data_IF_318934679321
#
_entry.id   IF_318934679321
#
_cell.length_a   1.000
_cell.length_b   1.000
_cell.length_c   1.000
_cell.angle_alpha   90.00
_cell.angle_beta   90.00
_cell.angle_gamma   90.00
#
_symmetry.space_group_name_H-M   'P 1'
#
loop_
_entity.id
_entity.type
_entity.pdbx_description
1 polymer ?
#
# COMPACT_ATOMS: atom_id res chain seq x y z
N UNK A 1 19.54 23.12 9.52
CA UNK A 1 18.53 23.78 10.45
C UNK A 1 16.96 23.25 10.07
N UNK A 2 16.56 23.15 9.36
CA UNK A 2 15.29 22.76 9.04
C UNK A 2 14.86 20.87 9.77
N UNK A 3 15.62 20.26 9.29
CA UNK A 3 16.17 18.98 9.98
C UNK A 3 16.45 18.60 11.44
N UNK A 4 17.14 19.83 12.04
CA UNK A 4 17.39 19.62 13.41
C UNK A 4 16.07 20.15 14.32
N UNK A 5 15.43 21.70 13.57
CA UNK A 5 14.16 21.91 14.63
C UNK A 5 13.33 20.71 14.31
N UNK A 6 13.01 19.87 13.73
CA UNK A 6 11.75 18.86 13.37
C UNK A 6 12.14 17.71 13.94
N UNK A 7 13.79 17.31 14.50
CA UNK A 7 13.77 16.57 15.07
C UNK A 7 14.14 16.76 16.24
N UNK A 8 14.33 17.74 16.90
CA UNK A 8 14.44 18.40 18.23
C UNK A 8 12.65 18.60 19.12
N UNK A 9 11.89 19.00 17.79
CA UNK A 9 10.45 18.91 18.56
C UNK A 9 9.34 17.53 18.61
N UNK A 10 10.48 16.53 18.00
CA UNK A 10 10.39 15.53 18.11
C UNK A 10 10.36 15.08 19.49
N UNK A 11 11.91 14.48 19.52
CA UNK A 11 12.30 13.95 20.93
C UNK A 11 12.57 14.96 22.03
N UNK A 12 12.15 16.41 21.72
CA UNK A 12 13.06 17.29 23.03
C UNK A 12 14.46 17.17 23.12
N UNK A 13 14.92 17.19 21.98
CA UNK A 13 16.59 17.03 22.37
C UNK A 13 17.47 18.21 21.49
N UNK A 14 18.21 19.15 22.45
CA UNK A 14 18.22 19.71 22.16
C UNK A 14 20.32 19.14 22.41
N UNK A 15 20.62 18.45 21.35
CA UNK A 15 21.89 17.55 21.71
C UNK A 15 22.85 18.53 20.75
N UNK A 16 24.07 19.06 21.41
CA UNK A 16 25.06 19.36 20.52
C UNK A 16 26.06 18.55 19.88
N UNK A 17 25.58 16.97 19.98
CA UNK A 17 26.28 16.05 18.87
C UNK A 17 26.32 16.13 17.66
N UNK A 18 27.62 16.44 17.08
CA UNK A 18 27.63 16.75 15.38
C UNK A 18 27.78 14.95 14.52
N UNK A 19 26.64 14.69 14.00
CA UNK A 19 26.98 13.25 13.44
C UNK A 19 27.57 14.01 12.32
N UNK A 20 28.65 13.03 11.72
CA UNK A 20 29.41 12.73 10.60
C UNK A 20 28.62 11.86 9.45
N UNK A 21 27.77 12.65 8.71
CA UNK A 21 26.94 11.46 7.30
C UNK A 21 28.41 11.45 6.75
N UNK A 22 28.38 10.18 6.33
CA UNK A 22 29.86 10.19 5.19
C UNK A 22 29.02 10.18 3.75
N UNK A 23 29.98 11.00 3.31
CA UNK A 23 29.71 11.29 1.46
C UNK A 23 28.68 10.21 0.97
N UNK A 24 29.68 8.77 0.89
CA UNK A 24 29.64 7.82 0.73
C UNK A 24 28.01 7.07 0.84
N UNK A 25 27.88 7.11 2.39
CA UNK A 25 26.27 6.48 2.32
C UNK A 25 25.01 7.34 1.90
N UNK A 26 25.62 8.85 1.65
CA UNK A 26 24.50 9.39 1.21
C UNK A 26 24.21 9.36 0.01
N UNK A 27 25.24 9.31 -0.92
CA UNK A 27 24.86 8.89 -2.51
C UNK A 27 24.91 7.74 -2.71
N UNK A 28 25.08 6.59 -1.74
CA UNK A 28 24.55 5.28 -2.08
C UNK A 28 22.90 4.96 -1.42
N UNK A 29 22.70 5.58 -0.86
CA UNK A 29 21.29 5.99 -0.45
C UNK A 29 20.02 6.58 -1.20
N UNK A 30 19.72 6.33 -2.32
CA UNK A 30 19.01 7.13 -3.27
C UNK A 30 17.56 6.74 -3.06
N UNK A 31 16.25 7.15 -2.97
CA UNK A 31 14.95 6.99 -3.19
C UNK A 31 15.17 5.88 -4.17
N UNK A 32 15.01 4.45 -3.95
CA UNK A 32 14.87 3.54 -4.83
C UNK A 32 14.47 3.69 -6.25
N UNK A 33 14.99 3.70 -7.15
CA UNK A 33 14.84 3.29 -8.75
C UNK A 33 14.75 5.30 -8.96
N UNK A 34 14.42 5.84 -8.54
CA UNK A 34 14.12 7.16 -9.28
C UNK A 34 15.15 8.02 -9.33
N UNK A 35 16.31 7.72 -8.94
CA UNK A 35 17.42 8.84 -9.34
C UNK A 35 18.35 8.32 -10.48
N UNK A 36 18.16 6.94 -11.56
CA UNK A 36 19.23 6.54 -12.13
C UNK A 36 18.39 7.16 -13.56
N UNK A 37 17.22 8.07 -13.45
CA UNK A 37 16.68 9.12 -14.69
C UNK A 37 17.30 9.86 -14.96
N UNK A 38 17.86 9.88 -16.64
CA UNK A 38 18.25 11.14 -17.36
C UNK A 38 17.54 12.60 -16.40
N UNK A 39 18.35 13.37 -16.02
CA UNK A 39 18.35 14.81 -15.70
C UNK A 39 16.84 15.49 -16.53
N UNK A 40 16.85 15.43 -17.59
CA UNK A 40 15.27 16.17 -17.95
C UNK A 40 13.82 15.30 -17.68
N UNK A 41 14.32 14.08 -17.64
CA UNK A 41 13.40 12.66 -16.54
C UNK A 41 13.42 13.08 -15.01
N UNK A 42 14.48 13.82 -14.31
CA UNK A 42 14.40 14.15 -12.99
C UNK A 42 12.95 14.44 -12.40
N UNK A 43 12.59 13.46 -11.93
CA UNK A 43 11.13 14.06 -11.32
C UNK A 43 11.20 14.82 -9.90
N UNK A 44 11.85 14.90 -9.21
CA UNK A 44 12.02 15.72 -8.01
C UNK A 44 13.22 16.99 -8.53
N UNK A 45 12.96 17.87 -7.59
CA UNK A 45 13.79 18.88 -7.46
C UNK A 45 15.33 18.58 -6.30
N UNK A 46 16.30 19.19 -6.73
CA UNK A 46 17.32 18.81 -5.93
C UNK A 46 17.37 18.73 -4.71
N UNK A 47 16.80 19.88 -4.21
CA UNK A 47 16.32 20.23 -2.62
C UNK A 47 15.37 19.70 -2.03
N UNK A 48 14.79 19.11 -2.59
CA UNK A 48 13.32 17.65 -1.74
C UNK A 48 14.38 16.14 -1.99
N UNK A 49 15.25 15.57 -3.19
CA UNK A 49 16.08 14.44 -3.06
C UNK A 49 17.16 14.68 -1.60
N UNK A 50 17.87 16.55 -2.15
CA UNK A 50 19.04 16.57 -1.16
C UNK A 50 18.46 16.15 0.31
N UNK A 51 17.77 17.07 0.98
CA UNK A 51 16.75 16.82 2.38
C UNK A 51 16.56 15.77 2.78
N UNK A 52 16.01 15.01 1.72
CA UNK A 52 14.92 13.81 2.34
C UNK A 52 16.37 12.80 2.28
N UNK A 53 17.28 12.42 1.39
CA UNK A 53 18.35 11.55 1.29
C UNK A 53 18.82 12.07 2.97
N UNK A 54 19.31 13.40 2.67
CA UNK A 54 19.85 13.73 4.33
C UNK A 54 19.75 12.89 5.07
N UNK A 55 17.96 13.58 5.58
CA UNK A 55 17.74 12.79 6.53
C UNK A 55 17.48 11.50 6.45
N UNK A 56 17.26 10.93 5.87
CA UNK A 56 17.25 9.16 5.69
C UNK A 56 18.53 8.88 6.43
N UNK A 57 19.72 9.22 5.81
CA UNK A 57 20.94 8.94 6.37
C UNK A 57 21.09 9.22 7.71
N UNK A 58 21.13 10.74 8.38
CA UNK A 58 21.06 11.39 9.45
C UNK A 58 20.18 10.30 10.63
N UNK A 59 19.01 10.09 10.51
CA UNK A 59 17.92 9.33 11.14
C UNK A 59 18.79 8.30 11.44
N UNK A 60 18.96 7.43 10.60
CA UNK A 60 19.94 5.95 10.80
C UNK A 60 21.01 6.28 11.73
N UNK A 61 21.74 7.19 11.40
CA UNK A 61 23.15 7.21 12.67
C UNK A 61 22.27 7.41 14.13
N UNK A 62 21.37 8.51 13.94
CA UNK A 62 21.21 9.25 15.42
C UNK A 62 20.42 8.15 15.82
N UNK A 63 19.35 6.94 15.65
CA UNK A 63 18.46 6.21 16.37
C UNK A 63 19.47 5.15 16.64
N UNK A 64 20.45 4.68 15.71
CA UNK A 64 21.85 3.62 15.98
C UNK A 64 22.73 3.89 17.00
N UNK A 65 22.84 4.97 17.14
CA UNK A 65 23.73 5.32 18.56
C UNK A 65 23.02 5.96 19.45
N UNK A 66 21.76 6.30 19.36
CA UNK A 66 21.20 6.70 20.80
C UNK A 66 20.10 5.82 21.48
N UNK A 67 19.72 5.11 20.50
CA UNK A 67 18.40 3.85 21.08
C UNK A 67 19.13 2.68 22.02
N UNK A 68 18.76 2.24 22.86
CA UNK A 68 19.43 0.93 23.59
C UNK A 68 18.98 -0.23 22.75
N UNK A 69 19.15 -0.39 21.94
CA UNK A 69 18.43 -1.47 20.88
C UNK A 69 19.67 -2.27 20.59
N UNK A 70 19.24 -3.62 20.54
CA UNK A 70 20.31 -4.85 19.76
C UNK A 70 20.01 -4.62 18.74
N UNK A 71 20.88 -4.36 17.87
CA UNK A 71 21.21 -4.11 15.80
C UNK A 71 20.46 -5.29 15.48
N UNK A 72 20.63 -6.35 15.79
CA UNK A 72 20.39 -7.68 15.31
C UNK A 72 18.98 -8.02 15.35
N UNK A 73 18.05 -7.95 16.72
CA UNK A 73 16.69 -8.64 17.22
C UNK A 73 15.94 -7.01 16.89
N UNK A 74 15.89 -6.20 17.39
CA UNK A 74 15.75 -4.86 17.32
C UNK A 74 15.49 -4.05 15.77
N UNK A 75 16.26 -4.66 15.09
CA UNK A 75 16.21 -3.81 13.93
C UNK A 75 15.26 -3.40 13.83
N UNK A 76 14.04 -3.51 13.77
CA UNK A 76 12.66 -3.36 13.15
C UNK A 76 12.55 -2.06 13.91
N UNK A 77 12.76 -1.72 14.76
CA UNK A 77 12.78 -0.36 16.18
C UNK A 77 13.13 1.04 15.22
N UNK A 78 14.78 0.62 14.52
CA UNK A 78 15.84 1.58 13.95
C UNK A 78 14.99 2.26 12.58
N UNK A 79 14.30 0.77 12.07
CA UNK A 79 13.76 0.77 11.08
C UNK A 79 12.91 1.76 10.32
N UNK A 80 11.53 0.95 11.15
CA UNK A 80 10.13 1.85 11.70
C UNK A 80 10.26 3.03 11.99
N UNK A 81 10.85 3.26 12.97
CA UNK A 81 11.29 5.10 13.26
C UNK A 81 11.90 5.64 12.22
N UNK A 82 13.10 5.65 11.70
CA UNK A 82 13.47 5.97 10.58
C UNK A 82 12.18 6.26 9.30
N UNK A 83 11.37 5.33 8.83
CA UNK A 83 10.53 5.58 8.07
C UNK A 83 9.43 6.36 8.69
N UNK A 84 8.94 5.92 9.81
CA UNK A 84 7.71 7.00 10.28
C UNK A 84 8.50 8.27 10.33
N UNK A 85 9.57 8.70 10.95
CA UNK A 85 9.85 10.06 11.50
C UNK A 85 9.99 10.92 9.62
N UNK A 86 10.51 9.45 8.36
CA UNK A 86 10.53 10.56 7.47
C UNK A 86 8.76 10.51 6.22
N UNK A 87 8.34 10.03 6.66
CA UNK A 87 6.64 10.53 6.64
C UNK A 87 5.91 11.61 6.84
N UNK A 88 6.89 11.84 8.14
CA UNK A 88 6.06 12.76 9.51
C UNK A 88 6.86 14.31 8.62
N UNK A 89 8.12 13.36 8.27
CA UNK A 89 8.90 14.79 7.91
C UNK A 89 8.25 15.46 6.45
N UNK A 90 7.90 15.06 5.17
CA UNK A 90 7.32 15.27 4.07
C UNK A 90 6.42 15.32 4.25
N UNK A 91 5.57 14.96 5.31
CA UNK A 91 3.66 15.21 5.24
C UNK A 91 3.76 17.15 6.21
N UNK A 92 5.25 17.38 6.76
CA UNK A 92 5.07 18.66 7.46
C UNK A 92 5.75 19.82 5.99
N UNK A 93 6.95 19.29 5.62
CA UNK A 93 7.11 20.10 4.42
C UNK A 93 7.32 20.19 3.12
N UNK A 94 6.84 18.61 2.73
CA UNK A 94 6.56 18.86 1.05
C UNK A 94 5.10 17.98 1.13
N UNK A 95 3.94 18.80 1.92
CA UNK A 95 2.28 17.63 1.32
C UNK A 95 2.44 17.69 0.59
N UNK A 96 2.61 18.19 -0.53
CA UNK A 96 2.06 18.33 -2.02
C UNK A 96 3.09 18.08 -3.44
N UNK A 97 4.40 17.24 -2.39
CA UNK A 97 4.99 16.39 -3.16
C UNK A 97 4.43 15.06 -4.09
N UNK A 98 4.03 14.84 -5.16
CA UNK A 98 3.41 13.45 -5.90
C UNK A 98 4.46 12.22 -6.35
N UNK A 99 4.13 11.31 -5.81
CA UNK A 99 5.15 10.61 -6.25
C UNK A 99 5.97 9.87 -7.69
N UNK A 100 5.40 10.87 -8.82
CA UNK A 100 5.75 10.76 -10.01
C UNK A 100 6.79 12.42 -10.12
N UNK A 101 6.36 13.36 -9.14
CA UNK A 101 6.82 14.39 -9.60
C UNK A 101 6.63 15.28 -10.68
N UNK A 102 7.35 16.13 -11.30
CA UNK A 102 6.96 16.93 -12.45
C UNK A 102 6.74 15.48 -13.73
N UNK A 103 7.09 14.30 -13.45
CA UNK A 103 6.13 13.56 -14.63
C UNK A 103 4.96 13.37 -14.69
N UNK A 104 4.38 13.56 -13.40
CA UNK A 104 3.03 13.17 -13.21
C UNK A 104 2.37 14.48 -13.60
N UNK A 105 3.03 15.41 -14.07
CA UNK A 105 2.53 16.92 -14.41
C UNK A 105 1.94 17.07 -16.17
N UNK A 106 2.86 16.08 -16.64
CA UNK A 106 2.58 15.79 -18.24
C UNK A 106 1.04 15.25 -18.68
N UNK A 107 0.48 15.66 -19.61
CA UNK A 107 -0.93 15.96 -19.78
C UNK A 107 -1.45 14.37 -20.14
N UNK A 108 -0.81 13.19 -20.47
CA UNK A 108 -1.12 12.01 -20.45
C UNK A 108 -1.22 11.64 -19.69
N UNK A 109 -0.27 11.85 -18.55
CA UNK A 109 -0.23 11.26 -17.29
C UNK A 109 -1.18 11.63 -16.15
N UNK A 110 -1.83 12.94 -16.52
CA UNK A 110 -2.85 13.20 -15.17
C UNK A 110 -4.03 12.37 -15.73
N UNK A 111 -4.55 12.02 -16.53
CA UNK A 111 -5.13 10.89 -16.49
C UNK A 111 -5.47 9.32 -15.82
N UNK A 112 -3.90 9.26 -15.00
CA UNK A 112 -3.47 7.92 -14.38
C UNK A 112 -3.67 8.01 -13.05
N UNK A 113 -4.42 7.23 -12.17
CA UNK A 113 -4.27 6.92 -10.47
C UNK A 113 -2.63 7.43 -10.40
N UNK A 114 -1.75 6.77 -10.80
CA UNK A 114 -0.71 6.98 -10.36
C UNK A 114 0.11 8.26 -10.02
N UNK A 115 -0.54 9.00 -11.00
CA UNK A 115 0.23 10.65 -11.31
C UNK A 115 -0.48 11.37 -10.11
N UNK A 116 -1.72 11.28 -9.30
CA UNK A 116 -1.92 12.00 -8.51
C UNK A 116 -1.81 11.67 -6.81
N UNK A 117 -1.40 10.12 -6.99
CA UNK A 117 -0.13 9.84 -5.47
C UNK A 117 0.45 10.71 -5.47
N UNK A 118 0.52 11.03 -3.49
CA UNK A 118 1.26 11.47 -2.80
C UNK A 118 2.53 10.68 -3.22
N UNK A 119 3.98 11.28 -2.80
CA UNK A 119 5.18 10.79 -2.52
C UNK A 119 5.12 9.84 -1.40
N UNK A 120 4.81 10.31 -0.34
CA UNK A 120 4.59 9.18 1.09
C UNK A 120 3.79 7.88 0.21
N UNK A 121 2.81 7.46 -0.38
CA UNK A 121 1.88 6.46 -0.60
C UNK A 121 3.41 5.17 -1.53
N UNK A 122 4.25 5.94 -1.67
CA UNK A 122 5.30 4.98 -2.22
C UNK A 122 5.74 4.33 -1.07
N UNK A 123 5.83 3.97 0.23
CA UNK A 123 5.85 3.49 1.52
C UNK A 123 5.07 2.28 1.23
N UNK A 124 3.69 2.61 1.12
CA UNK A 124 2.45 1.52 1.57
C UNK A 124 2.61 0.44 -0.22
N UNK A 125 3.00 1.26 -1.28
CA UNK A 125 2.60 0.75 -2.24
C UNK A 125 4.11 -0.14 -2.55
N UNK A 126 5.12 -0.28 -2.11
CA UNK A 126 6.17 -1.16 -2.16
C UNK A 126 6.45 -1.91 -1.42
N UNK A 127 5.86 -1.89 0.38
CA UNK A 127 5.30 -2.82 1.31
C UNK A 127 3.57 -3.89 0.22
N UNK A 128 2.85 -3.15 0.32
CA UNK A 128 1.53 -4.25 -0.60
C UNK A 128 2.33 -4.86 -1.58
N UNK A 129 3.42 -4.58 -2.41
CA UNK A 129 4.09 -5.41 -3.59
C UNK A 129 4.46 -6.65 -2.82
N UNK A 130 5.12 -6.27 -1.57
CA UNK A 130 5.42 -7.22 -1.13
C UNK A 130 4.82 -8.41 -0.45
N UNK A 131 4.01 -7.67 -0.06
CA UNK A 131 2.91 -8.35 0.79
C UNK A 131 2.29 -9.08 -0.07
N UNK A 132 1.82 -9.05 -1.25
CA UNK A 132 0.66 -9.76 -1.70
C UNK A 132 1.59 -10.39 -3.31
N UNK A 133 3.00 -10.27 -3.18
CA UNK A 133 3.40 -10.97 -3.76
C UNK A 133 4.28 -12.36 -2.76
N UNK A 134 3.72 -12.78 -1.82
CA UNK A 134 3.65 -13.36 -0.53
C UNK A 134 5.46 -13.10 0.05
N UNK A 135 6.19 -12.10 -0.01
CA UNK A 135 7.62 -11.78 0.25
C UNK A 135 7.81 -11.60 1.63
N UNK A 136 6.84 -11.10 2.29
CA UNK A 136 7.03 -10.13 3.55
C UNK A 136 7.28 -11.52 4.57
N UNK A 137 8.37 -11.23 5.63
CA UNK A 137 8.48 -11.99 6.84
C UNK A 137 8.26 -11.23 8.00
N UNK A 138 8.53 -11.64 9.38
CA UNK A 138 7.90 -11.09 10.28
C UNK A 138 9.21 -10.01 10.65
N UNK A 139 8.42 -8.99 11.33
CA UNK A 139 9.45 -7.84 11.54
C UNK A 139 10.28 -8.37 12.57
N UNK A 140 9.75 -9.14 13.90
CA UNK A 140 10.90 -10.06 14.66
C UNK A 140 11.56 -10.70 14.39
N UNK A 141 11.41 -11.59 13.41
CA UNK A 141 13.09 -12.36 12.66
C UNK A 141 14.23 -11.21 12.68
N UNK A 142 15.22 -12.22 13.21
CA UNK A 142 16.61 -11.34 13.61
C UNK A 142 17.16 -10.81 12.03
N UNK A 143 17.78 -9.52 11.97
CA UNK A 143 18.19 -9.29 10.75
C UNK A 143 18.91 -9.86 9.96
N UNK A 144 19.73 -10.95 10.21
CA UNK A 144 20.40 -11.87 9.39
C UNK A 144 19.43 -13.17 8.99
N UNK A 145 18.45 -13.00 9.51
CA UNK A 145 17.26 -13.78 8.41
C UNK A 145 16.47 -13.49 7.80
N UNK A 146 16.58 -12.55 7.65
CA UNK A 146 15.77 -11.12 6.90
C UNK A 146 16.31 -11.60 4.90
N UNK A 147 15.79 -11.61 4.20
CA UNK A 147 16.06 -11.44 2.85
C UNK A 147 16.29 -9.66 2.73
N UNK A 148 17.51 -10.00 2.18
CA UNK A 148 17.77 -7.74 1.92
C UNK A 148 16.60 -7.21 1.25
N UNK A 149 15.74 -7.56 0.61
CA UNK A 149 14.98 -6.68 0.30
C UNK A 149 14.45 -6.33 1.46
N UNK A 150 13.30 -7.33 2.18
CA UNK A 150 12.71 -7.69 4.04
C UNK A 150 13.14 -6.35 4.61
N UNK A 151 15.09 -6.68 4.79
CA UNK A 151 15.89 -5.88 5.69
C UNK A 151 15.62 -4.61 5.64
N UNK A 152 16.05 -4.19 3.90
CA UNK A 152 16.15 -2.22 3.57
C UNK A 152 14.92 -2.13 3.45
N UNK A 153 13.51 -2.44 3.24
CA UNK A 153 12.64 -1.96 2.62
C UNK A 153 11.15 -2.70 2.85
N UNK A 154 11.42 -3.95 2.96
CA UNK A 154 9.58 -4.42 3.70
C UNK A 154 9.74 -4.24 5.28
N UNK A 155 10.37 -4.89 5.65
CA UNK A 155 10.19 -4.37 7.59
C UNK A 155 10.45 -2.96 7.87
N UNK A 156 11.26 -2.00 7.50
CA UNK A 156 11.44 -0.66 7.97
C UNK A 156 10.50 -0.13 7.24
N UNK A 157 9.38 -0.06 6.14
CA UNK A 157 7.91 0.33 5.63
C UNK A 157 6.95 0.38 6.46
N UNK A 158 7.11 -1.33 6.85
CA UNK A 158 5.81 -2.26 7.86
C UNK A 158 5.98 -1.23 8.67
N UNK A 159 6.93 -1.20 9.55
CA UNK A 159 6.65 -0.86 11.24
C UNK A 159 6.42 0.98 11.16
N UNK A 160 7.23 1.80 9.92
CA UNK A 160 6.87 2.81 9.53
C UNK A 160 5.43 3.16 9.45
N UNK A 161 4.72 2.50 8.48
CA UNK A 161 3.48 2.59 8.54
C UNK A 161 2.81 2.46 9.59
N UNK A 162 2.94 1.45 10.51
CA UNK A 162 2.18 0.95 11.43
C UNK A 162 2.56 1.87 12.57
N UNK A 163 3.65 2.50 12.88
CA UNK A 163 3.85 3.43 13.35
C UNK A 163 2.48 4.95 13.40
N UNK A 164 2.87 5.14 12.15
CA UNK A 164 2.30 6.32 11.61
C UNK A 164 0.25 6.12 11.81
N UNK A 165 0.18 4.74 11.81
CA UNK A 165 -1.05 4.34 11.77
C UNK A 165 -1.80 4.10 13.57
N UNK A 166 -0.94 4.06 14.23
CA UNK A 166 -0.99 4.14 15.57
C UNK A 166 -0.67 5.53 16.34
N UNK A 167 -0.16 6.16 15.46
CA UNK A 167 -0.69 7.80 15.73
C UNK A 167 -1.37 8.13 16.03
N UNK A 168 -2.19 7.82 14.70
CA UNK A 168 -3.87 8.52 14.78
C UNK A 168 -4.61 7.89 15.23
N UNK A 169 -4.49 6.27 15.80
CA UNK A 169 -5.28 5.55 16.63
C UNK A 169 -5.35 6.43 18.08
N UNK A 170 -3.98 6.40 18.89
CA UNK A 170 -3.82 6.85 20.12
C UNK A 170 -3.61 8.47 20.77
N UNK A 171 -2.76 8.94 19.55
CA UNK A 171 -2.55 10.40 19.62
C UNK A 171 -0.97 10.65 19.66
N UNK A 172 -0.89 11.81 18.66
CA UNK A 172 0.76 12.23 18.79
C UNK A 172 1.33 12.37 20.13
N UNK A 173 0.29 12.50 21.07
CA UNK A 173 1.32 13.05 22.35
C UNK A 173 1.78 12.00 23.60
N UNK A 174 0.55 10.35 23.32
CA UNK A 174 1.15 9.11 23.50
C UNK A 174 2.55 8.75 23.38
N UNK A 175 2.43 8.60 21.54
CA UNK A 175 3.53 7.95 20.89
C UNK A 175 5.01 8.91 21.64
N UNK A 176 4.80 10.45 21.44
CA UNK A 176 6.15 10.84 21.30
C UNK A 176 6.77 11.35 22.84
N UNK A 177 5.66 10.99 23.77
CA UNK A 177 5.84 10.12 25.27
C UNK A 177 6.78 9.30 25.44
N UNK A 178 6.07 8.08 24.65
CA UNK A 178 6.89 6.49 24.55
C UNK A 178 8.31 6.44 24.27
N UNK A 179 8.83 7.65 23.07
CA UNK A 179 9.62 8.16 22.36
C UNK A 179 11.11 8.50 23.23
N UNK A 180 10.02 9.66 23.92
CA UNK A 180 11.10 10.45 24.37
C UNK A 180 11.64 9.80 25.75
N UNK A 181 11.07 8.62 26.51
CA UNK A 181 11.14 7.62 27.26
C UNK A 181 11.84 6.61 26.91
N UNK A 182 11.50 6.33 25.99
CA UNK A 182 12.81 4.86 25.63
C UNK A 182 13.93 5.33 24.79
N UNK A 183 14.41 6.86 24.43
CA UNK A 183 15.70 6.96 24.26
C UNK A 183 16.37 7.72 25.68
N UNK A 184 15.50 8.31 26.71
CA UNK A 184 16.60 8.79 28.01
C UNK A 184 16.62 7.50 28.97
N UNK A 185 16.11 5.93 29.05
CA UNK A 185 16.42 5.03 29.79
C UNK A 185 18.07 4.79 29.77
N UNK A 186 17.95 4.92 31.02
CA UNK A 186 19.71 4.09 31.43
C UNK A 186 20.05 3.18 32.01
N UNK A 187 18.93 2.41 32.66
CA UNK A 187 19.52 1.19 33.40
C UNK A 187 17.86 0.32 33.07
N UNK A 188 17.86 -1.11 33.37
CA UNK A 188 17.15 -2.01 32.76
C UNK A 188 15.75 -1.53 31.87
N UNK A 189 16.51 -1.21 30.64
CA UNK A 189 15.23 -0.48 29.94
C UNK A 189 14.13 -1.49 29.63
N UNK A 190 12.75 -0.81 29.40
CA UNK A 190 11.37 -1.19 29.02
C UNK A 190 11.76 -1.24 27.67
N UNK A 191 10.92 -2.15 27.10
CA UNK A 191 11.15 -2.58 25.04
C UNK A 191 10.32 -1.14 25.25
N UNK A 192 10.22 -0.95 23.81
CA UNK A 192 9.19 0.34 22.98
C UNK A 192 8.26 0.02 22.96
N UNK A 193 7.73 -1.40 22.81
CA UNK A 193 6.55 -1.65 22.77
C UNK A 193 5.40 -1.20 24.33
N UNK A 194 6.61 -2.21 25.76
CA UNK A 194 6.15 -1.38 26.94
C UNK A 194 5.59 -0.23 26.62
N UNK A 195 6.60 0.43 26.23
CA UNK A 195 6.66 2.14 26.79
C UNK A 195 5.12 2.35 26.01
N UNK A 196 5.45 1.96 24.68
CA UNK A 196 4.01 2.72 23.87
C UNK A 196 2.71 1.97 24.73
N UNK A 197 2.72 0.85 25.20
CA UNK A 197 1.48 0.69 26.13
C UNK A 197 0.74 1.55 27.30
N UNK A 198 2.38 1.51 27.92
CA UNK A 198 2.16 2.43 29.33
C UNK A 198 1.54 4.00 28.91
N UNK A 199 1.91 4.50 27.68
CA UNK A 199 1.41 5.70 27.27
C UNK A 199 0.19 5.96 26.32
N UNK A 200 -0.11 4.49 26.11
CA UNK A 200 -1.42 4.33 25.41
C UNK A 200 -2.46 4.59 26.53
N UNK A 201 -3.60 5.70 25.70
CA UNK A 201 -4.85 5.69 26.21
C UNK A 201 -6.04 4.51 26.02
N UNK A 202 -5.31 3.82 24.92
CA UNK A 202 -6.25 2.09 24.34
C UNK A 202 -5.38 1.39 24.27
N UNK A 203 -5.76 0.06 24.05
CA UNK A 203 -5.38 -1.04 23.79
C UNK A 203 -4.68 -1.14 22.51
N UNK A 204 -3.22 -1.80 22.49
CA UNK A 204 -2.29 -1.61 21.40
C UNK A 204 -1.89 -2.85 21.07
N UNK A 205 -2.00 -3.81 22.02
CA UNK A 205 -1.70 -5.28 22.15
C UNK A 205 -1.81 -5.67 20.68
N UNK A 206 -2.47 -5.48 19.88
CA UNK A 206 -2.78 -5.80 18.44
C UNK A 206 -1.50 -5.90 17.50
N UNK A 207 -0.34 -4.41 17.97
CA UNK A 207 0.44 -3.97 17.23
C UNK A 207 1.46 -4.86 17.64
N UNK A 208 1.60 -5.05 18.68
CA UNK A 208 2.87 -6.26 19.11
C UNK A 208 2.63 -7.61 18.37
N UNK A 209 1.57 -7.84 18.81
CA UNK A 209 1.55 -9.00 18.27
C UNK A 209 0.61 -9.81 17.20
N UNK A 210 -0.26 -8.96 16.34
CA UNK A 210 -0.30 -9.54 15.10
C UNK A 210 0.22 -8.65 14.17
N UNK A 211 -0.08 -7.52 14.49
CA UNK A 211 0.68 -6.78 13.13
C UNK A 211 2.79 -6.67 13.00
N UNK A 212 3.01 -6.72 13.78
CA UNK A 212 4.52 -6.82 14.10
C UNK A 212 5.26 -8.53 13.84
N UNK A 213 4.46 -9.05 14.69
CA UNK A 213 5.30 -10.71 14.62
C UNK A 213 4.33 -11.82 13.72
N UNK A 214 3.41 -11.50 13.58
CA UNK A 214 2.69 -12.48 12.56
C UNK A 214 2.94 -11.90 11.23
N UNK A 215 2.70 -13.02 10.26
CA UNK A 215 2.51 -13.01 8.96
C UNK A 215 1.56 -13.16 8.39
N UNK A 216 0.30 -12.13 8.84
CA UNK A 216 -1.19 -12.54 8.59
C UNK A 216 -1.27 -11.75 7.54
N UNK A 217 -1.67 -11.75 5.87
CA UNK A 217 -2.18 -10.60 5.84
C UNK A 217 -3.81 -9.64 6.37
N UNK A 218 -3.37 -8.52 6.43
CA UNK A 218 -4.35 -7.76 6.51
C UNK A 218 -5.61 -7.58 5.61
N UNK A 219 -6.82 -8.08 5.33
CA UNK A 219 -8.11 -7.84 4.75
C UNK A 219 -9.25 -7.81 4.83
N UNK A 220 -9.45 -5.75 4.94
CA UNK A 220 -10.89 -5.59 5.86
C UNK A 220 -11.93 -5.41 4.71
N UNK A 221 -13.04 -5.84 4.59
CA UNK A 221 -13.96 -6.08 3.85
C UNK A 221 -15.61 -5.73 4.27
N UNK A 222 -16.09 -4.09 3.65
CA UNK A 222 -17.18 -3.88 3.18
C UNK A 222 -17.94 -5.08 2.52
N UNK A 223 -18.65 -6.09 3.17
CA UNK A 223 -19.67 -6.97 2.33
C UNK A 223 -21.04 -6.41 1.96
N UNK A 224 -21.58 -6.05 2.33
CA UNK A 224 -22.92 -4.97 2.09
C UNK A 224 -22.80 -4.08 2.52
N UNK A 225 -24.08 -2.69 1.93
CA UNK A 225 -24.68 -1.77 2.52
C UNK A 225 -25.87 -1.71 2.31
N UNK A 226 -26.92 -2.13 3.65
CA UNK A 226 -28.46 -1.76 3.34
C UNK A 226 -28.97 -0.47 3.70
N UNK A 227 -29.55 0.07 2.87
CA UNK A 227 -30.33 1.64 3.32
C UNK A 227 -31.80 1.44 4.00
N UNK A 228 -31.83 1.71 4.85
CA UNK A 228 -33.05 1.47 5.90
C UNK A 228 -33.51 3.39 6.15
N UNK A 229 -34.33 4.01 5.93
CA UNK A 229 -34.93 5.14 6.02
C UNK A 229 -33.67 6.12 6.33
N UNK A 230 -33.55 6.12 7.87
CA UNK A 230 -32.45 7.34 8.35
C UNK A 230 -31.30 6.46 8.84
N UNK A 231 -31.24 5.57 8.20
CA UNK A 231 -29.87 4.46 8.59
C UNK A 231 -29.25 3.57 7.44
N UNK A 232 -27.83 3.08 7.52
CA UNK A 232 -27.24 2.71 6.73
C UNK A 232 -27.07 1.32 7.59
N UNK A 233 -27.04 0.05 7.50
CA UNK A 233 -26.44 -0.81 8.09
C UNK A 233 -25.43 -1.62 7.13
N UNK A 234 -23.88 -1.40 7.94
CA UNK A 234 -23.12 -1.69 7.17
C UNK A 234 -22.36 -3.22 7.83
N UNK A 235 -22.28 -4.22 6.79
CA UNK A 235 -21.50 -5.52 7.23
C UNK A 235 -20.24 -5.43 6.97
N UNK A 236 -19.77 -6.10 7.94
CA UNK A 236 -17.97 -5.95 7.74
C UNK A 236 -17.47 -7.14 7.77
N UNK A 237 -16.32 -7.47 7.12
CA UNK A 237 -15.49 -8.55 7.79
C UNK A 237 -13.88 -8.38 7.41
N UNK A 238 -13.33 -8.83 8.10
CA UNK A 238 -11.92 -9.56 8.14
C UNK A 238 -11.87 -11.23 7.94
N UNK A 239 -10.26 -11.02 7.44
CA UNK A 239 -9.80 -11.81 7.04
C UNK A 239 -9.17 -13.07 8.11
N UNK A 240 -8.72 -12.22 9.02
CA UNK A 240 -8.22 -12.70 10.30
C UNK A 240 -8.66 -12.42 11.86
N UNK A 241 -8.67 -13.13 13.01
CA UNK A 241 -8.74 -12.50 13.89
C UNK A 241 -7.85 -11.81 14.68
N UNK A 242 -7.30 -10.42 13.80
CA UNK A 242 -5.77 -9.76 13.79
C UNK A 242 -6.73 -8.58 15.36
N UNK A 243 -8.10 -8.22 15.53
CA UNK A 243 -8.40 -7.61 16.69
C UNK A 243 -7.57 -5.89 16.40
N UNK A 244 -7.02 -5.70 14.90
CA UNK A 244 -6.62 -4.63 14.71
C UNK A 244 -7.84 -3.36 14.30
N UNK A 245 -7.78 -2.25 15.34
CA UNK A 245 -9.30 -1.62 15.00
C UNK A 245 -8.69 -0.50 13.17
N UNK A 246 -10.10 -0.14 13.14
CA UNK A 246 -10.29 0.67 11.69
C UNK A 246 -10.71 1.77 11.76
N UNK A 247 -10.87 2.76 10.87
CA UNK A 247 -12.26 3.76 10.76
C UNK A 247 -13.08 3.51 9.62
N UNK A 248 -14.13 3.30 10.23
CA UNK A 248 -15.63 3.36 9.13
C UNK A 248 -15.81 4.70 9.31
N UNK A 249 -15.91 5.28 7.71
CA UNK A 249 -16.24 6.89 7.80
C UNK A 249 -17.17 6.64 6.18
N UNK A 250 -17.98 7.75 6.37
CA UNK A 250 -18.90 8.00 5.05
C UNK A 250 -18.40 9.34 4.55
N UNK A 251 -17.97 9.01 3.06
CA UNK A 251 -17.25 9.90 2.55
C UNK A 251 -18.51 10.57 1.45
N UNK A 252 -18.49 11.95 1.40
CA UNK A 252 -19.50 12.57 0.00
C UNK A 252 -18.42 13.88 -0.58
N UNK A 253 -18.69 13.96 -1.95
CA UNK A 253 -17.95 14.92 -2.47
C UNK A 253 -16.14 14.72 -2.43
N UNK A 254 -16.19 13.63 -2.21
CA UNK A 254 -14.16 13.14 -1.62
C UNK A 254 -13.95 14.07 -0.59
N UNK A 255 -14.79 14.10 0.28
CA UNK A 255 -14.80 14.57 1.73
C UNK A 255 -15.54 13.57 3.20
N UNK A 256 -14.28 13.39 3.64
CA UNK A 256 -15.19 12.80 4.80
C UNK A 256 -16.12 13.09 5.63
N UNK A 257 -17.56 12.95 5.37
CA UNK A 257 -18.46 14.02 6.77
C UNK A 257 -19.13 13.33 8.01
N UNK A 258 -18.83 12.30 7.63
CA UNK A 258 -18.60 11.04 9.30
C UNK A 258 -17.39 9.93 9.25
N UNK A 259 -16.74 9.69 10.31
CA UNK A 259 -16.00 8.71 10.81
C UNK A 259 -16.37 8.82 12.12
N UNK A 260 -15.52 6.88 12.07
CA UNK A 260 -15.74 6.56 14.13
C UNK A 260 -14.30 5.01 13.94
N UNK A 261 -14.15 4.98 15.02
CA UNK A 261 -13.29 3.76 15.42
C UNK A 261 -13.95 2.46 15.24
N UNK A 262 -13.45 1.80 14.94
CA UNK A 262 -14.37 0.35 15.50
C UNK A 262 -13.01 -0.78 16.03
N UNK A 263 -12.66 -1.02 17.81
CA UNK A 263 -12.28 -1.10 18.35
C UNK A 263 -11.82 -2.91 18.43
N UNK A 264 -12.85 -3.39 18.29
CA UNK A 264 -12.96 -4.61 18.34
C UNK A 264 -14.32 -4.74 17.48
N UNK A 265 -13.89 -6.00 16.96
CA UNK A 265 -15.17 -6.57 15.81
C UNK A 265 -14.38 -7.88 15.70
N UNK A 266 -15.10 -9.14 16.13
CA UNK A 266 -15.04 -10.41 15.00
C UNK A 266 -14.83 -10.94 13.41
N UNK A 267 -14.61 -11.83 13.31
CA UNK A 267 -14.62 -11.63 11.95
C UNK A 267 -15.98 -11.51 10.96
N UNK A 268 -17.21 -11.57 11.52
CA UNK A 268 -18.25 -10.84 10.85
C UNK A 268 -18.87 -10.14 11.86
N UNK A 269 -19.27 -8.58 11.33
CA UNK A 269 -19.46 -8.06 11.83
C UNK A 269 -20.79 -6.93 11.30
N UNK A 270 -21.95 -6.06 12.00
CA UNK A 270 -22.80 -5.39 11.41
C UNK A 270 -23.10 -4.32 12.21
N UNK A 271 -22.86 -3.26 11.98
CA UNK A 271 -22.68 -1.70 12.66
C UNK A 271 -23.95 -0.72 11.80
N UNK A 272 -25.40 0.10 12.42
CA UNK A 272 -26.05 0.94 12.10
C UNK A 272 -25.25 2.26 12.32
N UNK A 273 -24.87 2.87 10.84
CA UNK A 273 -24.67 4.33 10.88
C UNK A 273 -25.75 5.10 10.58
N UNK A 274 -25.76 6.31 10.87
CA UNK A 274 -27.01 7.64 10.75
C UNK A 274 -26.68 7.47 9.34
N UNK A 275 -27.76 7.73 8.74
CA UNK A 275 -27.71 7.96 6.84
C UNK A 275 -27.18 9.55 6.83
N UNK A 276 -26.15 10.06 6.36
CA UNK A 276 -26.03 11.40 5.85
C UNK A 276 -25.62 11.52 4.48
N UNK A 277 -26.40 10.65 3.53
CA UNK A 277 -26.33 10.81 2.08
C UNK A 277 -25.22 10.69 1.96
N UNK A 278 -23.75 9.54 1.59
CA UNK A 278 -22.89 9.66 1.34
C UNK A 278 -23.06 9.13 0.27
N UNK A 279 -22.13 9.83 -0.58
CA UNK A 279 -21.59 8.78 -1.89
C UNK A 279 -21.05 7.25 -1.50
N UNK A 280 -20.03 7.03 -0.21
CA UNK A 280 -19.14 5.89 -0.19
C UNK A 280 -19.63 5.95 1.25
N UNK A 281 -19.39 4.10 1.53
CA UNK A 281 -18.83 4.24 2.67
C UNK A 281 -17.47 3.23 2.43
N UNK A 282 -16.47 4.02 3.66
CA UNK A 282 -15.54 3.29 3.60
C UNK A 282 -14.63 2.74 4.54
N UNK A 283 -13.70 2.08 4.23
CA UNK A 283 -12.48 1.67 5.81
C UNK A 283 -11.46 2.31 5.51
N UNK A 284 -10.54 3.07 6.13
CA UNK A 284 -9.40 3.84 6.24
C UNK A 284 -9.28 4.80 5.42
N UNK A 285 -10.29 5.08 4.47
CA UNK A 285 -10.01 6.46 3.15
C UNK A 285 -8.63 7.41 3.32
N UNK A 286 -8.27 7.78 4.79
CA UNK A 286 -7.28 8.74 4.77
C UNK A 286 -6.05 8.01 5.24
N UNK A 287 -6.14 7.01 6.11
CA UNK A 287 -5.15 6.41 7.40
C UNK A 287 -5.35 5.16 6.83
N UNK A 288 -4.41 4.50 5.84
CA UNK A 288 -4.25 3.14 5.68
C UNK A 288 -3.15 2.72 6.11
N UNK A 289 -3.65 1.17 6.46
CA UNK A 289 -3.14 0.03 6.60
C UNK A 289 -2.42 -0.41 5.29
N UNK A 290 -1.65 -1.25 5.33
CA UNK A 290 -1.31 -1.87 4.20
C UNK A 290 -1.81 -3.19 3.83
N UNK A 291 -2.95 -2.97 3.32
CA UNK A 291 -4.01 -4.24 3.16
C UNK A 291 -3.76 -5.33 1.46
N UNK A 292 -3.97 -6.45 2.05
CA UNK A 292 -3.83 -7.89 0.72
C UNK A 292 -4.99 -7.38 -0.28
N UNK A 293 -5.62 -6.77 -0.22
CA UNK A 293 -7.35 -5.66 -1.09
C UNK A 293 -7.88 -4.73 -0.66
N UNK A 294 -7.25 -3.76 -1.23
CA UNK A 294 -8.29 -2.27 -0.40
C UNK A 294 -9.62 -1.92 -1.69
N UNK A 295 -9.86 -2.59 -2.72
CA UNK A 295 -10.84 -2.55 -3.73
C UNK A 295 -11.91 -2.88 -2.84
N UNK A 296 -12.16 -3.70 -1.69
CA UNK A 296 -12.92 -3.90 -1.03
C UNK A 296 -13.35 -3.36 0.09
N UNK A 297 -12.87 -2.38 0.63
CA UNK A 297 -12.88 -1.23 1.29
C UNK A 297 -14.02 -0.09 1.32
N UNK A 298 -14.26 0.17 0.08
CA UNK A 298 -15.06 0.81 -0.42
C UNK A 298 -16.04 0.59 -1.01
N UNK A 299 -17.71 1.13 -0.74
CA UNK A 299 -18.71 0.74 -1.56
C UNK A 299 -19.48 1.76 -1.28
N UNK A 300 -19.77 1.90 -2.72
CA UNK A 300 -20.94 2.99 -3.04
C UNK A 300 -22.38 2.59 -2.30
N UNK A 301 -23.10 4.18 -1.84
CA UNK A 301 -24.15 4.25 -0.99
C UNK A 301 -25.34 4.38 -1.61
N UNK A 302 -25.28 5.06 -3.10
CA UNK A 302 -26.53 5.33 -3.61
C UNK A 302 -26.63 4.22 -5.05
N UNK A 303 -25.55 3.32 -5.15
CA UNK A 303 -26.41 2.20 -5.71
C UNK A 303 -26.76 1.05 -5.70
N UNK A 304 -28.19 0.12 -6.27
CA UNK A 304 -28.44 -0.75 -5.60
C UNK A 304 -27.56 -1.58 -5.59
N UNK A 305 -26.34 -2.08 -6.39
CA UNK A 305 -25.60 -3.51 -5.87
C UNK A 305 -24.46 -2.53 -5.13
N UNK A 306 -24.21 -1.88 -4.57
CA UNK A 306 -23.29 -1.35 -3.97
C UNK A 306 -22.14 -0.72 -5.15
N UNK A 307 -22.33 -1.44 -5.91
CA UNK A 307 -21.14 -1.28 -6.84
C UNK A 307 -20.34 0.13 -6.88
N UNK A 308 -19.29 0.16 -7.52
CA UNK A 308 -18.43 0.93 -7.49
C UNK A 308 -18.32 1.30 -9.19
N UNK A 309 -18.13 3.08 -9.68
CA UNK A 309 -18.41 3.24 -11.30
C UNK A 309 -16.83 2.11 -11.43
N UNK A 310 -17.52 1.85 -12.90
CA UNK A 310 -16.18 1.43 -14.00
C UNK A 310 -15.67 2.15 -14.55
N UNK A 311 -14.30 1.80 -14.83
CA UNK A 311 -13.62 3.26 -15.41
C UNK A 311 -12.29 2.24 -16.68
N UNK A 312 -12.37 2.82 -17.69
CA UNK A 312 -11.37 1.84 -18.58
C UNK A 312 -10.20 2.92 -18.81
N UNK A 313 -9.27 2.35 -18.28
CA UNK A 313 -7.91 3.22 -18.63
C UNK A 313 -7.15 2.47 -19.96
N UNK A 314 -6.20 4.00 -20.54
CA UNK A 314 -5.29 2.96 -21.19
C UNK A 314 -4.00 2.84 -21.14
N UNK A 315 -3.60 1.27 -21.40
CA UNK A 315 -2.59 0.60 -20.23
C UNK A 315 -2.65 0.43 -18.49
N UNK A 316 -1.53 0.40 -17.92
CA UNK A 316 -1.84 -0.28 -16.67
C UNK A 316 -1.79 0.89 -15.73
N UNK A 317 -2.59 1.06 -14.41
CA UNK A 317 -2.16 2.30 -13.61
C UNK A 317 -2.15 1.61 -12.16
N UNK A 318 -2.01 2.25 -11.14
CA UNK A 318 -2.09 1.95 -9.75
C UNK A 318 -3.79 2.05 -9.42
N UNK A 319 -3.67 1.26 -8.30
CA UNK A 319 -5.69 0.65 -8.17
C UNK A 319 -5.94 1.89 -7.26
N UNK A 320 -7.27 2.58 -7.98
CA UNK A 320 -8.17 3.51 -7.32
C UNK A 320 -9.25 2.81 -6.55
N UNK A 321 -9.16 2.91 -5.34
CA UNK A 321 -10.12 2.15 -4.12
C UNK A 321 -11.41 2.60 -4.78
N UNK A 322 -11.96 3.69 -5.07
CA UNK A 322 -13.48 4.39 -5.67
C UNK A 322 -13.98 3.78 -6.71
N UNK A 323 -12.53 2.61 -8.01
CA UNK A 323 -13.78 2.40 -9.09
C UNK A 323 -12.71 0.78 -9.39
N UNK A 324 -13.54 0.31 -10.17
CA UNK A 324 -13.30 -1.04 -10.98
C UNK A 324 -12.74 -0.21 -11.78
N UNK A 325 -11.31 -1.18 -12.52
CA UNK A 325 -10.86 -0.52 -13.46
C UNK A 325 -10.49 -1.83 -14.00
N UNK A 326 -10.42 -1.32 -15.57
CA UNK A 326 -10.43 -2.15 -16.95
C UNK A 326 -9.56 -1.69 -17.60
N UNK A 327 -8.58 -1.77 -17.70
CA UNK A 327 -7.45 -1.62 -18.49
C UNK A 327 -7.37 -2.43 -20.19
N UNK A 328 -7.22 -1.12 -21.05
CA UNK A 328 -7.15 -1.83 -22.23
C UNK A 328 -5.94 -1.31 -22.88
N UNK A 329 -5.61 -2.18 -24.13
CA UNK A 329 -4.23 -1.75 -25.49
C UNK A 329 -5.19 -2.26 -26.52
N UNK A 330 -4.59 -1.94 -28.10
CA UNK A 330 -4.53 -2.35 -28.80
C UNK A 330 -3.75 -3.41 -28.98
N UNK A 331 -4.29 -4.62 -30.07
CA UNK A 331 -3.54 -5.83 -30.55
C UNK A 331 -3.77 -5.82 -32.07
N UNK A 332 -2.70 -6.34 -32.45
CA UNK A 332 -2.79 -6.70 -33.89
C UNK A 332 -1.58 -7.94 -34.17
N UNK A 333 -2.44 -8.99 -34.34
CA UNK A 333 -1.87 -10.00 -34.67
C UNK A 333 -2.04 -10.72 -36.18
N UNK A 334 -1.13 -11.60 -36.55
CA UNK A 334 -1.07 -12.11 -37.98
C UNK A 334 -0.97 -13.67 -38.08
N UNK A 335 -1.73 -14.66 -38.46
CA UNK A 335 -1.33 -15.54 -39.04
C UNK A 335 -1.73 -15.62 -40.91
N UNK A 336 -1.31 -16.84 -40.95
CA UNK A 336 -1.61 -17.49 -42.37
C UNK A 336 -3.01 -17.52 -43.19
N UNK A 337 -3.82 -17.99 -41.87
CA UNK A 337 -5.71 -18.08 -42.13
C UNK A 337 -6.25 -17.23 -41.49
N UNK A 338 -6.23 -16.16 -40.43
CA UNK A 338 -6.69 -15.63 -40.13
C UNK A 338 -6.25 -13.87 -40.86
N UNK A 339 -5.11 -13.86 -41.56
CA UNK A 339 -4.60 -12.51 -42.19
C UNK A 339 -4.17 -11.98 -40.83
N UNK A 340 -4.74 -10.55 -40.95
CA UNK A 340 -4.54 -9.29 -39.94
C UNK A 340 -5.64 -10.02 -38.93
N UNK A 341 -5.27 -9.94 -37.68
CA UNK A 341 -6.22 -9.87 -36.46
C UNK A 341 -6.33 -8.83 -35.86
N UNK A 342 -6.94 -7.83 -35.85
CA UNK A 342 -7.24 -6.49 -34.96
C UNK A 342 -8.47 -6.59 -34.26
N UNK A 343 -8.02 -5.83 -33.30
CA UNK A 343 -8.60 -5.98 -32.17
C UNK A 343 -7.92 -5.17 -30.47
N UNK A 344 -8.74 -5.42 -29.33
CA UNK A 344 -8.24 -4.55 -28.34
C UNK A 344 -8.14 -6.25 -27.16
N UNK A 345 -6.97 -5.99 -26.25
CA UNK A 345 -6.54 -6.72 -25.26
C UNK A 345 -7.50 -5.63 -24.15
N UNK A 346 -8.36 -6.27 -23.35
CA UNK A 346 -8.96 -6.26 -22.08
C UNK A 346 -8.36 -6.75 -20.55
N UNK A 347 -8.05 -6.13 -19.89
CA UNK A 347 -7.50 -6.43 -18.53
C UNK A 347 -7.50 -6.18 -16.99
N UNK A 348 -7.25 -6.28 -15.88
CA UNK A 348 -7.75 -6.05 -14.78
C UNK A 348 -6.68 -5.71 -14.19
N UNK A 349 -5.56 -6.37 -14.34
CA UNK A 349 -3.89 -6.31 -13.50
C UNK A 349 -2.91 -5.14 -13.38
N UNK A 350 -3.53 -4.70 -12.62
CA UNK A 350 -2.78 -3.34 -12.38
C UNK A 350 -1.43 -3.41 -12.36
N UNK A 351 -1.04 -2.54 -11.86
CA UNK A 351 0.61 -2.44 -11.18
C UNK A 351 1.21 -3.55 -9.95
N UNK A 352 0.39 -3.56 -9.02
CA UNK A 352 0.04 -4.51 -7.86
C UNK A 352 -0.71 -5.98 -8.32
N UNK A 353 0.22 -6.95 -7.94
CA UNK A 353 -0.19 -8.44 -7.76
C UNK A 353 -1.51 -8.39 -6.81
N UNK A 354 -3.13 -9.17 -7.72
CA UNK A 354 -4.15 -9.18 -7.58
C UNK A 354 -4.58 -10.68 -7.44
N UNK A 355 -5.13 -11.30 -6.37
CA UNK A 355 -5.90 -12.76 -6.26
C UNK A 355 -6.83 -13.00 -7.34
N UNK A 356 -7.20 -12.35 -8.17
CA UNK A 356 -8.02 -12.68 -9.35
C UNK A 356 -7.71 -11.44 -10.49
N UNK A 357 -6.96 -12.53 -11.52
CA UNK A 357 -6.89 -11.26 -12.54
C UNK A 357 -7.52 -12.39 -13.68
N UNK A 358 -8.13 -11.42 -14.86
CA UNK A 358 -8.80 -12.01 -16.03
C UNK A 358 -7.73 -11.07 -17.35
N UNK A 359 -8.15 -11.54 -18.43
CA UNK A 359 -7.19 -11.06 -20.12
C UNK A 359 -8.15 -11.45 -20.75
N UNK A 360 -9.00 -10.73 -21.79
CA UNK A 360 -9.29 -11.15 -22.63
C UNK A 360 -9.03 -10.40 -23.71
N UNK A 361 -8.90 -11.10 -25.01
CA UNK A 361 -8.37 -10.31 -25.94
C UNK A 361 -9.25 -10.79 -27.48
N UNK A 362 -10.27 -10.58 -27.76
CA UNK A 362 -11.51 -10.44 -28.61
C UNK A 362 -10.55 -9.30 -29.96
N UNK A 363 -10.60 -9.98 -31.22
CA UNK A 363 -9.74 -9.54 -32.58
C UNK A 363 -10.87 -9.97 -33.69
N UNK A 364 -10.57 -9.53 -34.48
CA UNK A 364 -11.60 -9.70 -35.86
C UNK A 364 -10.44 -10.06 -37.15
N UNK A 365 -10.54 -11.31 -37.18
CA UNK A 365 -9.89 -11.41 -38.44
C UNK A 365 -10.17 -11.13 -39.85
N UNK A 366 -9.10 -10.25 -40.86
CA UNK A 366 -9.75 -9.94 -41.75
C UNK A 366 -9.59 -10.59 -43.07
N UNK A 367 -8.87 -11.89 -43.04
CA UNK A 367 -9.38 -12.97 -44.05
C UNK A 367 -10.31 -13.61 -43.66
N UNK A 368 -10.88 -14.35 -42.62
CA UNK A 368 -11.98 -15.29 -42.02
C UNK A 368 -13.06 -14.57 -41.82
N UNK A 369 -13.07 -13.14 -41.79
CA UNK A 369 -14.31 -12.03 -41.77
C UNK A 369 -14.93 -12.97 -40.57
N UNK A 370 -14.47 -13.22 -39.24
CA UNK A 370 -14.94 -13.95 -38.28
C UNK A 370 -13.97 -12.99 -36.46
N UNK A 371 -14.61 -13.41 -35.06
CA UNK A 371 -14.36 -13.27 -34.40
C UNK A 371 -13.41 -14.29 -33.98
N UNK A 372 -12.30 -14.32 -33.49
CA UNK A 372 -11.05 -14.82 -33.10
C UNK A 372 -10.36 -14.13 -31.80
N UNK A 373 -9.83 -14.63 -31.23
CA UNK A 373 -8.92 -14.52 -30.09
C UNK A 373 -8.79 -15.29 -28.47
N UNK A 374 -8.47 -14.79 -27.40
CA UNK A 374 -8.40 -15.36 -26.32
C UNK A 374 -8.52 -15.43 -25.25
N UNK A 375 -8.81 -15.64 -23.66
CA UNK A 375 -9.45 -15.68 -22.75
C UNK A 375 -8.58 -16.16 -22.21
N UNK A 376 -7.74 -15.27 -20.74
CA UNK A 376 -6.84 -15.84 -19.64
C UNK A 376 -7.77 -15.62 -18.43
N UNK A 377 -7.78 -16.40 -17.43
CA UNK A 377 -8.15 -16.31 -15.91
C UNK A 377 -7.08 -16.67 -14.75
N UNK A 378 -6.75 -16.07 -14.14
CA UNK A 378 -5.90 -16.50 -13.26
C UNK A 378 -5.92 -16.26 -11.57
N UNK A 379 -5.96 -17.45 -10.58
CA UNK A 379 -6.54 -17.29 -9.70
C UNK A 379 -5.48 -17.61 -8.96
N UNK A 380 -4.77 -16.57 -7.93
CA UNK A 380 -3.60 -16.94 -6.89
C UNK A 380 -4.25 -17.10 -5.18
N UNK A 381 -3.72 -17.62 -4.87
CA UNK A 381 -3.47 -18.45 -3.56
C UNK A 381 -2.09 -18.29 -2.55
N UNK A 382 -1.47 -17.31 -2.25
CA UNK A 382 -0.65 -17.22 -0.69
C UNK A 382 -0.66 -18.19 0.38
N UNK A 383 0.42 -19.13 -0.12
CA UNK A 383 0.42 -20.40 0.99
C UNK A 383 0.95 -19.77 2.57
N UNK A 384 0.37 -18.88 2.59
CA UNK A 384 1.70 -18.40 4.19
C UNK A 384 1.84 -19.90 5.26
N UNK A 385 2.86 -19.72 5.39
CA UNK A 385 3.93 -20.73 6.17
C UNK A 385 3.74 -21.97 6.18
N UNK A 386 3.55 -22.17 4.29
CA UNK A 386 3.54 -23.26 4.05
C UNK A 386 4.73 -23.69 3.34
N UNK A 387 5.12 -25.10 2.65
CA UNK A 387 6.09 -25.88 2.21
C UNK A 387 5.97 -25.01 0.54
N UNK A 388 4.72 -25.02 -0.21
CA UNK A 388 4.09 -24.61 -1.26
C UNK A 388 3.73 -23.11 -1.13
N UNK A 389 4.74 -22.41 -1.49
CA UNK A 389 4.75 -20.70 -1.32
C UNK A 389 3.75 -20.61 -2.22
N UNK A 390 2.90 -20.87 -3.47
CA UNK A 390 2.04 -19.81 -3.91
C UNK A 390 1.36 -21.02 -4.78
N UNK A 391 0.06 -21.09 -4.80
CA UNK A 391 -1.12 -22.01 -5.76
C UNK A 391 -1.49 -20.80 -6.97
N UNK A 392 -1.22 -20.88 -7.80
CA UNK A 392 -1.83 -20.64 -8.78
C UNK A 392 -2.56 -21.18 -9.65
N UNK A 393 -4.40 -21.17 -9.79
CA UNK A 393 -4.92 -21.75 -11.11
C UNK A 393 -5.32 -20.93 -11.92
N UNK A 394 -5.40 -21.31 -13.28
CA UNK A 394 -5.31 -21.09 -14.90
C UNK A 394 -6.64 -21.42 -15.27
N UNK A 395 -7.39 -20.80 -16.28
CA UNK A 395 -7.75 -21.35 -17.31
C UNK A 395 -7.52 -20.18 -18.64
N UNK A 396 -7.29 -21.12 -19.57
CA UNK A 396 -6.93 -20.46 -21.07
C UNK A 396 -8.08 -21.03 -22.35
N UNK A 397 -8.42 -20.05 -22.86
CA UNK A 397 -9.56 -20.23 -23.82
C UNK A 397 -8.74 -19.50 -25.10
N UNK A 398 -9.00 -20.17 -25.98
CA UNK A 398 -8.47 -19.45 -27.57
C UNK A 398 -9.05 -20.24 -28.63
N UNK A 399 -9.64 -19.44 -29.77
CA UNK A 399 -10.06 -19.58 -31.09
C UNK A 399 -9.27 -18.35 -32.24
N UNK A 400 -8.46 -19.47 -33.04
CA UNK A 400 -8.00 -19.20 -34.05
C UNK A 400 -8.19 -19.75 -35.72
N UNK A 401 -7.88 -19.72 -36.76
CA UNK A 401 -8.45 -20.75 -37.52
C UNK A 401 -6.46 -21.26 -38.02
N UNK A 402 -7.12 -22.34 -38.67
CA UNK A 402 -5.35 -23.03 -38.82
C UNK A 402 -5.38 -23.28 -40.00
N UNK A 403 -6.63 -23.55 -40.66
CA UNK A 403 -7.05 -23.83 -42.10
C UNK A 403 -8.05 -22.88 -42.68
N UNK A 404 -8.67 -22.86 -43.55
CA UNK A 404 -9.55 -21.84 -44.58
C UNK A 404 -10.64 -22.70 -43.78
N UNK A 405 -11.82 -21.96 -43.29
CA UNK A 405 -13.05 -22.23 -42.53
C UNK A 405 -12.67 -23.07 -41.41
N UNK A 406 -11.53 -24.05 -40.85
CA UNK A 406 -11.46 -24.38 -40.12
C UNK A 406 -10.98 -23.74 -38.37
N UNK A 407 -11.09 -24.32 -37.33
CA UNK A 407 -10.53 -23.14 -36.30
C UNK A 407 -10.58 -24.10 -35.48
N UNK A 408 -9.49 -23.61 -35.13
CA UNK A 408 -8.11 -24.54 -33.50
C UNK A 408 -9.10 -23.48 -32.51
N UNK A 409 -9.77 -24.71 -31.32
CA UNK A 409 -9.74 -24.13 -30.24
C UNK A 409 -9.34 -24.85 -29.37
N UNK A 410 -8.67 -24.14 -28.10
CA UNK A 410 -7.99 -24.69 -26.99
C UNK A 410 -8.93 -24.56 -25.85
N UNK A 411 -9.36 -25.15 -24.72
CA UNK A 411 -9.65 -24.94 -23.47
C UNK A 411 -8.86 -25.76 -22.26
N UNK A 412 -8.06 -25.28 -21.48
CA UNK A 412 -6.97 -25.73 -20.71
C UNK A 412 -7.45 -24.88 -19.51
#
# INVERSE_FOLDING_TARGET
>A
KRIDEFISNVFDFKGENKYLVPALIYDKNPFFGLNDLPEFLAPFKDLFLDEVSFLKSYLHFYLSNNLPVDLRQDHWIIGGLQTYLMIKYIETYYPNEKYLGRVGGFWLMKAYTLADIDFNESFWMYYEFMERANLHQSDFLPKDQLVKFNEKIGSPYHVGIGLRYIEHYIGKKPLNQALKEYLNQALEPLSFLDLMKKHSPKDIDWFGKFYLKERLPIDLKIKNLKKNNDSIEVKLSRHSDDKIPFILSQVKNDSIIAQMWIDDMGTDYSIKLKDLNPDFVAINPEIRLPESNKNNNWRHAKNFLNLKPLQFNFLRDYESPKRNQIYYNPVVNYNLYDGLSLGSRFYDKGLLTQKFTFELMPQYSTLQKNLVGKLKMFYRINNIGKSNYVTTLSFYGSSYHYNEDLRYQVIT
#
